data_IF_303743978523
#
_entry.id   IF_303743978523
#
_cell.length_a   1.000
_cell.length_b   1.000
_cell.length_c   1.000
_cell.angle_alpha   90.00
_cell.angle_beta   90.00
_cell.angle_gamma   90.00
#
_symmetry.space_group_name_H-M   'P 1'
#
loop_
_entity.id
_entity.type
_entity.pdbx_description
1 polymer ?
#
# COMPACT_ATOMS: atom_id res chain seq x y z
N UNK A 1 -13.36 -28.86 -6.23
CA UNK A 1 -13.11 -29.49 -5.19
C UNK A 1 -11.75 -30.90 -5.05
N UNK A 2 -12.36 -31.82 -5.69
CA UNK A 2 -11.91 -32.90 -5.67
C UNK A 2 -10.13 -32.70 -5.85
N UNK A 3 -10.37 -32.74 -7.25
CA UNK A 3 -8.87 -32.20 -8.50
C UNK A 3 -8.13 -31.06 -7.33
N UNK A 4 -8.29 -29.86 -6.62
CA UNK A 4 -7.69 -29.90 -5.95
C UNK A 4 -7.17 -30.14 -4.47
N UNK A 5 -7.61 -31.28 -3.66
CA UNK A 5 -7.83 -31.91 -2.55
C UNK A 5 -6.58 -32.89 -3.46
N UNK A 6 -6.83 -33.40 -4.29
CA UNK A 6 -5.65 -34.37 -5.23
C UNK A 6 -4.48 -33.78 -5.28
N UNK A 7 -4.33 -32.65 -6.02
CA UNK A 7 -3.40 -31.71 -6.49
C UNK A 7 -2.66 -31.81 -5.14
N UNK A 8 -3.06 -30.95 -3.96
CA UNK A 8 -2.66 -30.54 -3.03
C UNK A 8 -2.36 -31.78 -1.85
N UNK A 9 -2.98 -32.83 -2.01
CA UNK A 9 -2.55 -34.41 -1.17
C UNK A 9 -1.23 -34.88 -1.95
N UNK A 10 -1.00 -35.31 -3.15
CA UNK A 10 -0.17 -35.60 -4.42
C UNK A 10 1.28 -34.51 -4.69
N UNK A 11 1.07 -33.20 -4.18
CA UNK A 11 1.96 -32.27 -4.15
C UNK A 11 2.60 -32.01 -2.73
N UNK A 12 2.12 -32.00 -1.90
CA UNK A 12 2.16 -31.37 -0.81
C UNK A 12 3.29 -32.19 0.03
N UNK A 13 3.73 -33.78 -0.81
CA UNK A 13 4.36 -34.61 -0.01
C UNK A 13 6.04 -34.57 -0.66
N UNK A 14 5.81 -33.45 -1.91
CA UNK A 14 7.17 -33.50 -2.63
C UNK A 14 8.31 -31.77 -1.98
N UNK A 15 7.09 -31.07 -1.44
CA UNK A 15 7.31 -29.88 -0.67
C UNK A 15 7.19 -29.96 1.00
N UNK A 16 9.02 -29.80 0.92
CA UNK A 16 8.87 -29.10 2.50
C UNK A 16 7.48 -29.74 3.84
N UNK A 17 7.95 -30.58 4.32
CA UNK A 17 6.75 -30.85 5.19
C UNK A 17 6.10 -30.05 6.20
N UNK A 18 6.81 -28.60 6.12
CA UNK A 18 6.66 -27.72 7.12
C UNK A 18 6.66 -26.13 5.99
N UNK A 19 5.87 -26.13 4.54
CA UNK A 19 5.64 -24.96 4.11
C UNK A 19 5.10 -25.30 2.91
N UNK A 20 4.40 -26.23 2.22
CA UNK A 20 3.87 -26.53 1.14
C UNK A 20 2.85 -26.29 0.96
N UNK A 21 1.08 -26.08 1.50
CA UNK A 21 0.39 -25.68 2.07
C UNK A 21 0.74 -23.70 1.64
N UNK A 22 1.28 -23.30 2.84
CA UNK A 22 1.34 -21.38 3.34
C UNK A 22 2.16 -21.63 1.59
N UNK A 23 2.76 -22.38 1.00
CA UNK A 23 3.49 -21.60 -0.74
C UNK A 23 2.11 -21.72 -1.34
N UNK A 24 1.57 -22.91 -1.61
CA UNK A 24 0.34 -22.84 -2.27
C UNK A 24 -0.83 -21.76 -1.88
N UNK A 25 -0.94 -21.40 -0.61
CA UNK A 25 -1.96 -20.35 -0.25
C UNK A 25 -1.16 -19.15 -0.97
N UNK A 26 -0.06 -18.52 -0.94
CA UNK A 26 1.30 -17.76 -1.12
C UNK A 26 0.70 -17.18 -2.63
N UNK A 27 1.17 -18.45 -3.42
CA UNK A 27 1.11 -18.20 -5.10
C UNK A 27 -0.34 -18.31 -5.46
N UNK A 28 -1.37 -18.61 -4.74
CA UNK A 28 -2.51 -18.23 -5.32
C UNK A 28 -2.95 -16.89 -4.72
N UNK A 29 -2.83 -16.33 -3.48
CA UNK A 29 -2.64 -14.87 -3.78
C UNK A 29 -1.88 -13.85 -4.59
N UNK A 30 -0.89 -14.36 -4.84
CA UNK A 30 0.20 -14.10 -6.23
C UNK A 30 -0.69 -13.52 -7.33
N UNK A 31 -1.41 -14.91 -7.95
CA UNK A 31 -1.91 -15.35 -9.28
C UNK A 31 -2.95 -14.38 -9.45
N UNK A 32 -4.01 -14.59 -7.74
CA UNK A 32 -5.51 -13.80 -8.18
C UNK A 32 -6.12 -14.86 -8.40
N UNK A 33 -6.21 -16.22 -7.40
CA UNK A 33 -6.77 -17.40 -7.45
C UNK A 33 -8.15 -17.29 -6.22
N UNK A 34 -8.92 -16.33 -5.80
CA UNK A 34 -9.57 -16.16 -5.05
C UNK A 34 -10.01 -17.78 -4.44
N UNK A 35 -10.39 -18.47 -5.62
CA UNK A 35 -11.01 -19.73 -4.83
C UNK A 35 -10.35 -20.51 -4.28
N UNK A 36 -9.26 -20.51 -4.88
CA UNK A 36 -7.94 -21.50 -4.32
C UNK A 36 -7.18 -20.82 -3.23
N UNK A 37 -7.66 -19.60 -2.62
CA UNK A 37 -7.24 -19.02 -1.12
C UNK A 37 -8.08 -19.55 -0.83
N UNK A 38 -9.66 -19.01 -0.86
CA UNK A 38 -11.00 -19.93 0.15
C UNK A 38 -10.47 -21.14 0.45
N UNK A 39 -10.29 -22.17 -0.33
CA UNK A 39 -10.17 -23.58 -0.24
C UNK A 39 -9.37 -23.87 0.64
N UNK A 40 -8.13 -22.99 0.52
CA UNK A 40 -6.79 -23.50 1.17
C UNK A 40 -7.02 -23.17 2.87
N UNK A 41 -8.11 -22.37 3.16
CA UNK A 41 -8.08 -21.51 4.26
C UNK A 41 -9.12 -22.53 5.05
N UNK A 42 -10.07 -22.74 4.46
CA UNK A 42 -11.30 -23.71 4.79
C UNK A 42 -10.46 -25.30 4.87
N UNK A 43 -9.95 -25.61 3.68
CA UNK A 43 -8.59 -26.96 4.37
C UNK A 43 -8.17 -26.97 5.46
N UNK A 44 -6.93 -25.22 6.08
CA UNK A 44 -6.51 -25.53 6.71
C UNK A 44 -7.03 -25.39 8.34
N UNK A 45 -8.56 -24.83 8.23
CA UNK A 45 -9.71 -25.40 9.28
C UNK A 45 -10.06 -26.41 9.94
N UNK A 46 -9.88 -27.44 8.67
CA UNK A 46 -10.87 -29.31 8.48
C UNK A 46 -9.73 -29.67 9.11
N UNK A 47 -8.31 -29.94 9.40
CA UNK A 47 -7.51 -30.40 9.50
C UNK A 47 -7.35 -30.85 10.98
N UNK A 48 -7.14 -31.79 11.40
CA UNK A 48 -6.87 -32.46 12.89
C UNK A 48 -6.00 -31.95 13.98
N UNK A 49 -6.11 -31.62 14.89
CA UNK A 49 -5.24 -30.85 15.98
C UNK A 49 -3.86 -31.01 16.24
N UNK A 50 -3.95 -32.70 15.52
CA UNK A 50 -2.48 -33.43 15.79
C UNK A 50 -2.08 -33.64 14.23
N UNK A 51 -2.55 -32.68 13.45
CA UNK A 51 -1.63 -33.30 12.17
C UNK A 51 -0.40 -32.43 12.07
N UNK A 52 0.91 -33.18 11.54
CA UNK A 52 1.78 -33.01 11.31
C UNK A 52 2.16 -31.82 10.42
N UNK A 53 1.02 -31.67 9.67
CA UNK A 53 1.35 -30.37 8.87
C UNK A 53 0.10 -29.39 9.10
N UNK A 54 0.31 -29.37 10.63
CA UNK A 54 -0.39 -28.14 10.65
C UNK A 54 -0.03 -27.09 10.85
N UNK A 55 0.63 -26.55 9.37
CA UNK A 55 1.01 -24.99 9.07
C UNK A 55 0.19 -24.00 9.39
N UNK A 56 0.46 -23.06 10.10
CA UNK A 56 -0.87 -22.33 10.09
C UNK A 56 -0.95 -20.93 9.55
N UNK A 57 -1.89 -21.45 8.11
CA UNK A 57 -1.86 -20.24 7.23
C UNK A 57 -2.05 -19.37 7.26
N UNK A 58 -3.30 -18.97 8.25
CA UNK A 58 -3.42 -18.28 8.86
C UNK A 58 -2.17 -16.78 9.34
N UNK A 59 -1.11 -17.47 9.76
CA UNK A 59 0.03 -16.76 9.78
C UNK A 59 0.74 -16.22 8.85
N UNK A 60 0.03 -16.53 7.20
CA UNK A 60 0.55 -16.13 6.34
C UNK A 60 0.42 -15.32 5.51
N UNK A 61 -1.30 -15.01 6.23
CA UNK A 61 -2.62 -13.62 5.30
C UNK A 61 -1.55 -12.33 5.21
N UNK A 62 -0.99 -11.95 6.13
CA UNK A 62 -0.14 -10.92 5.85
C UNK A 62 0.26 -10.67 4.54
N UNK A 63 1.36 -11.84 4.08
CA UNK A 63 2.27 -12.14 3.19
C UNK A 63 1.16 -12.13 2.14
N UNK A 64 0.14 -12.49 1.86
CA UNK A 64 -1.06 -13.19 0.99
C UNK A 64 -1.53 -11.85 0.35
N UNK A 65 -2.25 -11.04 1.19
CA UNK A 65 -3.12 -9.64 1.29
C UNK A 65 -1.96 -8.82 0.57
N UNK A 66 -0.10 -8.68 1.02
CA UNK A 66 0.62 -7.78 0.28
C UNK A 66 1.01 -8.57 -1.17
N UNK A 67 0.78 -9.92 -1.76
CA UNK A 67 0.76 -9.91 -2.34
C UNK A 67 -0.61 -10.03 -3.71
N UNK A 68 -1.71 -9.77 -2.92
CA UNK A 68 -3.03 -9.79 -3.62
C UNK A 68 -2.59 -8.03 -3.97
N UNK A 69 -1.95 -7.20 -2.70
CA UNK A 69 -1.69 -5.64 -3.41
C UNK A 69 -1.21 -5.34 -4.25
N UNK A 70 -0.08 -5.99 -4.05
CA UNK A 70 1.16 -5.48 -5.21
C UNK A 70 0.77 -5.79 -6.61
N UNK A 71 -0.01 -7.08 -6.76
CA UNK A 71 -0.92 -7.58 -8.15
C UNK A 71 -1.81 -7.49 -8.56
N UNK A 72 -2.58 -6.89 -7.60
CA UNK A 72 -4.14 -5.87 -8.36
C UNK A 72 -5.10 -6.96 -7.93
N UNK A 73 -5.14 -7.85 -7.45
CA UNK A 73 -5.86 -8.59 -7.37
C UNK A 73 -6.95 -8.15 -6.06
N UNK A 74 -7.75 -7.02 -6.03
CA UNK A 74 -8.86 -6.20 -5.52
C UNK A 74 -9.64 -7.28 -4.80
N UNK A 75 -10.32 -8.78 -5.56
CA UNK A 75 -11.21 -9.53 -5.17
C UNK A 75 -10.65 -10.17 -3.61
N UNK A 76 -8.90 -10.82 -3.24
CA UNK A 76 -8.51 -11.24 -2.66
C UNK A 76 -8.04 -10.44 -1.49
N UNK A 77 -7.96 -9.07 -1.74
CA UNK A 77 -7.75 -8.04 -0.75
C UNK A 77 -9.12 -7.73 0.48
N UNK A 78 -10.29 -7.30 -0.81
CA UNK A 78 -11.48 -7.52 0.09
C UNK A 78 -12.13 -8.93 1.09
N UNK A 79 -11.51 -10.10 0.18
CA UNK A 79 -11.33 -10.83 0.84
C UNK A 79 -10.53 -11.54 2.01
N UNK A 80 -9.58 -10.84 2.64
CA UNK A 80 -8.81 -11.10 3.21
C UNK A 80 -9.15 -9.71 4.60
N UNK A 81 -9.56 -8.77 4.48
CA UNK A 81 -10.11 -7.92 5.12
C UNK A 81 -11.01 -7.96 6.02
N UNK A 82 -12.44 -8.56 5.27
CA UNK A 82 -13.70 -9.35 5.97
C UNK A 82 -13.25 -10.49 6.33
N UNK A 83 -12.14 -11.68 6.10
CA UNK A 83 -11.78 -12.37 6.74
C UNK A 83 -11.41 -12.05 8.03
N UNK A 84 -10.08 -11.22 8.17
CA UNK A 84 -9.38 -10.65 9.34
C UNK A 84 -10.11 -9.95 9.89
N UNK A 85 -11.05 -9.41 10.29
CA UNK A 85 -12.26 -8.44 10.68
C UNK A 85 -13.05 -9.52 11.33
N UNK A 86 -13.76 -11.12 11.12
CA UNK A 86 -14.59 -11.77 11.48
C UNK A 86 -13.89 -13.04 12.03
N UNK A 87 -12.62 -13.05 11.49
CA UNK A 87 -11.56 -14.36 12.43
C UNK A 87 -10.50 -13.28 13.17
N UNK A 88 -10.71 -12.13 14.17
CA UNK A 88 -9.79 -11.20 14.78
C UNK A 88 -8.17 -11.58 14.03
N UNK A 89 -8.37 -11.50 13.44
CA UNK A 89 -6.62 -11.46 12.83
C UNK A 89 -6.49 -10.16 12.63
N UNK A 90 -5.25 -10.09 12.92
CA UNK A 90 -4.40 -8.51 12.54
C UNK A 90 -3.81 -8.67 11.23
N UNK A 91 -3.99 -7.65 10.68
CA UNK A 91 -2.94 -7.29 9.06
C UNK A 91 -2.27 -5.75 9.10
N UNK A 92 -1.25 -5.78 9.50
CA UNK A 92 -0.12 -4.80 9.20
C UNK A 92 -0.35 -3.99 7.66
N UNK A 93 -1.02 -3.27 7.45
CA UNK A 93 -1.13 -3.16 6.19
C UNK A 93 0.50 -2.13 6.15
N UNK A 94 0.93 -1.54 7.08
CA UNK A 94 1.97 -0.67 6.72
C UNK A 94 3.40 -1.79 7.52
N UNK A 95 3.36 -3.28 7.84
CA UNK A 95 4.33 -3.97 8.80
C UNK A 95 5.81 -4.61 7.22
N UNK A 96 6.65 -4.68 7.88
CA UNK A 96 7.81 -5.61 7.27
C UNK A 96 8.57 -4.47 6.15
N UNK A 97 8.56 -5.75 5.60
CA UNK A 97 9.41 -5.07 3.98
C UNK A 97 8.73 -5.19 3.17
N UNK A 98 6.93 -4.95 3.26
CA UNK A 98 6.32 -4.63 2.06
C UNK A 98 4.80 -4.00 2.33
N UNK A 99 5.16 -3.04 1.85
CA UNK A 99 4.79 -1.79 2.02
C UNK A 99 2.78 -2.06 0.68
N UNK A 100 1.84 -2.25 1.26
CA UNK A 100 0.49 -2.82 0.53
C UNK A 100 0.05 -2.15 -0.43
N UNK A 101 0.10 -1.05 0.18
CA UNK A 101 -1.02 0.39 -0.41
C UNK A 101 0.59 1.33 -1.17
N UNK A 102 1.91 1.07 -0.71
CA UNK A 102 2.56 1.50 -1.59
C UNK A 102 3.12 0.71 -3.06
N UNK A 103 3.16 -0.76 -2.49
CA UNK A 103 3.37 -2.17 -3.61
C UNK A 103 2.13 -1.66 -5.27
N UNK A 104 1.00 -1.41 -4.63
CA UNK A 104 -0.04 -0.98 -5.44
C UNK A 104 -0.06 0.26 -6.17
N UNK A 105 0.55 1.45 -5.23
CA UNK A 105 0.75 2.94 -5.84
C UNK A 105 1.97 2.25 -6.73
N UNK A 106 3.16 1.54 -6.98
CA UNK A 106 3.97 1.65 -7.27
C UNK A 106 3.73 0.79 -9.13
N UNK A 107 3.19 -0.40 -8.68
CA UNK A 107 2.49 -0.84 -9.99
C UNK A 107 1.04 -0.48 -10.26
N UNK A 108 0.42 0.34 -10.38
CA UNK A 108 -0.20 1.44 -10.91
C UNK A 108 -1.61 0.48 -10.69
N UNK A 109 -1.88 0.13 -9.49
CA UNK A 109 -3.42 -0.42 -8.71
C UNK A 109 -4.21 0.16 -8.43
N UNK A 110 -4.63 1.64 -9.20
CA UNK A 110 -5.52 2.20 -8.91
C UNK A 110 -7.08 1.53 -7.38
N UNK A 111 -7.28 0.53 -8.43
CA UNK A 111 -8.96 0.23 -7.73
C UNK A 111 -8.25 -0.75 -6.42
N UNK A 112 -7.23 -1.20 -5.89
CA UNK A 112 -6.44 -1.83 -4.85
C UNK A 112 -6.24 -0.38 -3.70
N UNK A 113 -5.74 0.66 -4.37
CA UNK A 113 -5.84 2.31 -3.80
C UNK A 113 -6.53 2.80 -3.46
N UNK A 114 -7.59 2.77 -4.46
CA UNK A 114 -9.11 3.50 -3.87
C UNK A 114 -9.32 2.46 -2.71
N UNK A 115 -9.78 1.37 -3.37
CA UNK A 115 -10.43 0.78 -2.29
C UNK A 115 -9.90 0.95 -0.63
N UNK A 116 -8.77 0.70 -0.75
CA UNK A 116 -7.87 0.84 0.69
C UNK A 116 -8.06 2.03 1.29
N UNK A 117 -7.49 3.39 0.39
CA UNK A 117 -8.33 4.32 1.41
C UNK A 117 -9.87 4.59 1.56
N UNK A 118 -10.78 4.26 0.92
CA UNK A 118 -12.05 4.88 1.05
C UNK A 118 -12.55 3.19 2.39
N UNK A 119 -11.71 2.13 2.45
CA UNK A 119 -11.84 1.20 3.70
C UNK A 119 -11.72 1.92 4.76
N UNK A 120 -10.57 2.54 4.73
CA UNK A 120 -9.75 2.87 6.31
C UNK A 120 -10.16 4.30 6.41
N UNK A 121 -10.56 5.20 5.44
CA UNK A 121 -11.07 6.45 6.10
C UNK A 121 -12.65 5.67 6.89
N UNK A 122 -13.38 5.05 6.96
CA UNK A 122 -14.64 4.96 7.22
C UNK A 122 -14.92 4.43 9.00
N UNK A 123 -15.34 4.88 9.37
CA UNK A 123 -14.90 4.93 10.81
C UNK A 123 -15.17 3.73 11.72
N UNK A 124 -16.51 2.92 10.79
CA UNK A 124 -16.76 1.95 11.18
C UNK A 124 -15.69 0.33 10.45
N UNK A 125 -14.80 0.89 9.74
CA UNK A 125 -13.47 0.15 9.94
C UNK A 125 -12.73 0.00 10.15
N UNK A 126 -12.18 1.33 11.45
CA UNK A 126 -11.04 1.51 11.97
C UNK A 126 -11.21 0.17 13.24
N UNK A 127 -10.24 -0.79 12.85
CA UNK A 127 -9.82 -1.34 13.97
C UNK A 127 -8.58 -1.44 14.73
N UNK A 128 -8.27 -1.76 15.84
CA UNK A 128 -6.68 -1.72 16.13
C UNK A 128 -5.91 -2.96 15.18
N UNK A 129 -6.56 -3.72 14.99
CA UNK A 129 -6.23 -4.59 14.03
C UNK A 129 -5.17 -4.57 12.75
N UNK A 130 -5.50 -3.49 12.28
CA UNK A 130 -5.49 -3.02 10.98
C UNK A 130 -4.50 -1.02 11.31
N UNK A 131 -3.45 -1.58 10.85
CA UNK A 131 -2.87 0.02 10.90
C UNK A 131 -3.51 1.21 9.87
N UNK A 132 -3.09 2.24 10.27
CA UNK A 132 -3.86 3.50 9.69
C UNK A 132 -3.11 3.70 8.23
N UNK A 133 -3.67 4.26 7.23
CA UNK A 133 -2.23 4.69 6.30
C UNK A 133 -1.89 5.68 6.21
N UNK A 134 -0.62 5.51 5.81
CA UNK A 134 0.68 6.61 6.23
C UNK A 134 1.51 6.42 4.40
N UNK A 135 0.95 7.53 3.70
CA UNK A 135 1.69 7.93 2.41
C UNK A 135 2.78 8.28 2.31
N UNK A 136 3.59 8.87 3.53
CA UNK A 136 4.59 9.90 3.91
C UNK A 136 6.15 8.58 4.47
N UNK A 137 5.31 7.48 4.50
CA UNK A 137 6.61 6.23 4.56
C UNK A 137 7.34 5.91 3.80
N UNK A 138 8.64 5.48 3.99
CA UNK A 138 9.94 5.05 2.97
C UNK A 138 10.12 6.61 2.28
N UNK A 139 10.28 7.77 2.92
CA UNK A 139 10.34 9.09 1.86
C UNK A 139 9.41 9.29 0.85
N UNK A 140 8.16 8.99 0.71
CA UNK A 140 7.01 8.99 0.21
C UNK A 140 7.05 8.51 -1.10
N UNK A 141 7.44 7.00 -0.66
CA UNK A 141 7.82 6.27 -1.93
C UNK A 141 6.80 6.31 -3.00
N UNK A 142 5.15 5.67 -2.22
CA UNK A 142 3.92 5.60 -3.00
C UNK A 142 3.84 6.12 -4.00
N UNK A 143 4.35 7.86 -3.66
CA UNK A 143 3.92 9.41 -4.83
C UNK A 143 5.16 9.17 -5.93
N UNK A 144 6.13 8.75 -5.13
CA UNK A 144 7.10 8.81 -5.92
C UNK A 144 7.32 7.94 -7.35
N UNK A 145 7.25 6.71 -6.69
CA UNK A 145 6.85 5.70 -7.68
C UNK A 145 6.16 5.22 -8.79
N UNK A 146 4.89 5.82 -8.07
CA UNK A 146 3.80 5.88 -8.81
C UNK A 146 3.95 6.87 -10.08
N UNK A 147 5.19 8.08 -9.48
CA UNK A 147 5.31 9.01 -10.86
C UNK A 147 6.44 8.63 -11.93
N UNK A 148 7.17 7.70 -11.28
CA UNK A 148 8.69 7.39 -11.85
C UNK A 148 7.95 6.03 -13.22
N UNK A 149 7.14 4.98 -12.28
CA UNK A 149 6.13 4.35 -13.56
C UNK A 149 5.02 4.96 -14.02
N UNK A 150 5.33 6.20 -13.81
CA UNK A 150 3.78 7.25 -14.91
C UNK A 150 2.42 6.73 -14.79
N UNK A 151 1.97 5.89 -13.34
CA UNK A 151 0.52 5.80 -13.09
C UNK A 151 -0.02 6.76 -12.66
N UNK A 152 -0.39 7.28 -14.33
CA UNK A 152 -0.87 8.57 -13.86
C UNK A 152 -2.51 9.04 -13.36
N UNK A 153 -3.28 7.90 -12.99
CA UNK A 153 -4.69 7.05 -12.83
C UNK A 153 -4.01 7.50 -10.87
N UNK A 154 -2.95 6.70 -10.69
CA UNK A 154 -2.78 6.79 -9.13
C UNK A 154 -2.22 7.99 -8.68
N UNK A 155 -1.13 8.74 -9.46
CA UNK A 155 -0.92 10.10 -9.00
C UNK A 155 -2.03 11.07 -9.29
N UNK A 156 -3.02 10.71 -9.90
CA UNK A 156 -4.26 12.00 -10.31
C UNK A 156 -5.46 11.91 -8.92
N UNK A 157 -5.27 10.47 -8.27
CA UNK A 157 -6.36 10.13 -6.94
C UNK A 157 -4.86 10.25 -5.91
N UNK A 158 -3.83 10.31 -6.13
CA UNK A 158 -3.37 10.85 -4.28
C UNK A 158 -2.83 11.92 -4.36
N UNK A 159 -2.57 12.96 -5.17
CA UNK A 159 -2.21 14.39 -5.47
C UNK A 159 -3.21 15.16 -4.50
N UNK A 160 -4.72 15.19 -4.62
CA UNK A 160 -5.64 15.73 -3.85
C UNK A 160 -5.78 15.48 -2.48
N UNK A 161 -5.38 13.90 -1.86
CA UNK A 161 -4.93 13.23 -0.47
C UNK A 161 -4.00 13.89 -0.09
N UNK A 162 -2.59 14.16 -0.68
CA UNK A 162 -1.59 14.47 -0.54
C UNK A 162 -1.34 15.73 0.08
N UNK A 163 -1.88 16.75 -0.55
CA UNK A 163 -2.16 18.22 -0.77
C UNK A 163 -3.08 18.89 -0.22
N UNK A 164 -3.87 17.66 0.72
CA UNK A 164 -4.76 18.52 2.09
C UNK A 164 -3.66 18.58 3.28
N UNK A 165 -2.67 18.00 3.45
CA UNK A 165 -1.66 17.72 4.42
C UNK A 165 -0.66 19.92 4.40
N UNK A 166 -0.59 20.25 5.49
CA UNK A 166 -0.31 21.81 5.27
C UNK A 166 1.33 21.58 5.30
N UNK A 167 2.61 20.75 5.81
CA UNK A 167 3.49 20.49 5.63
C UNK A 167 4.50 20.18 4.22
N UNK A 168 3.85 19.02 3.93
CA UNK A 168 4.18 19.46 2.23
C UNK A 168 3.67 19.20 1.14
N UNK A 169 3.82 19.48 -0.01
CA UNK A 169 2.86 19.97 -1.31
C UNK A 169 3.82 19.10 -2.08
N UNK A 170 2.79 18.27 -3.08
CA UNK A 170 3.23 17.37 -4.26
C UNK A 170 2.71 18.01 -5.24
N UNK A 171 4.00 18.22 -6.52
CA UNK A 171 3.12 18.11 -7.85
C UNK A 171 3.67 16.94 -9.01
N UNK A 172 3.22 17.11 -9.56
CA UNK A 172 3.58 16.22 -10.63
C UNK A 172 3.06 17.17 -11.95
N UNK A 173 3.52 16.96 -13.59
CA UNK A 173 3.66 17.63 -14.76
C UNK A 173 4.81 16.23 -15.82
N UNK A 174 4.11 16.42 -16.56
CA UNK A 174 4.85 15.87 -17.97
C UNK A 174 5.78 14.97 -17.53
N UNK A 175 5.69 13.68 -16.02
CA UNK A 175 6.95 13.10 -15.70
C UNK A 175 7.84 13.43 -15.30
N UNK A 176 7.69 14.50 -14.45
CA UNK A 176 8.48 15.06 -13.84
C UNK A 176 7.63 15.52 -12.61
N UNK A 177 8.49 15.52 -10.94
CA UNK A 177 7.74 15.44 -10.03
C UNK A 177 8.60 16.41 -8.71
N UNK A 178 7.85 16.61 -7.73
CA UNK A 178 8.46 17.66 -6.85
C UNK A 178 7.80 17.50 -6.01
N UNK A 179 8.63 17.67 -4.59
CA UNK A 179 7.84 17.20 -3.12
C UNK A 179 8.71 18.47 -2.01
N UNK A 180 7.72 19.81 -2.02
CA UNK A 180 8.04 20.68 -1.73
C UNK A 180 7.80 20.64 0.03
N UNK A 181 8.66 20.89 0.69
CA UNK A 181 8.41 21.03 2.39
C UNK A 181 8.50 22.20 2.83
N UNK A 182 7.39 22.51 3.57
CA UNK A 182 7.20 24.37 4.09
C UNK A 182 8.45 23.72 5.49
N UNK A 183 9.29 24.97 5.62
CA UNK A 183 10.27 25.16 7.03
C UNK A 183 9.23 25.93 7.83
N UNK A 184 9.07 25.65 9.09
CA UNK A 184 8.64 26.21 10.60
C UNK A 184 10.19 26.47 11.35
N UNK A 185 11.47 26.68 11.18
CA UNK A 185 12.83 26.70 12.12
C UNK A 185 12.84 26.07 12.70
N UNK A 186 14.46 25.76 12.54
CA UNK A 186 15.66 25.29 12.88
C UNK A 186 15.28 24.07 14.10
N UNK A 187 15.02 22.44 13.30
CA UNK A 187 16.18 21.34 13.80
C UNK A 187 16.46 20.74 12.56
N UNK A 188 17.07 20.37 11.75
CA UNK A 188 17.63 19.63 10.67
C UNK A 188 18.09 18.30 11.34
N UNK A 189 16.56 17.59 11.55
CA UNK A 189 16.85 16.13 11.42
C UNK A 189 16.87 15.57 9.62
N UNK A 190 17.87 14.97 9.56
CA UNK A 190 17.96 14.29 8.25
C UNK A 190 16.92 13.16 7.79
N UNK A 191 16.12 13.68 7.41
CA UNK A 191 15.83 12.96 6.21
C UNK A 191 15.38 13.17 5.03
N UNK A 192 16.50 12.92 4.72
CA UNK A 192 17.48 13.89 3.38
C UNK A 192 16.53 12.36 2.22
N UNK A 193 15.30 13.36 1.26
CA UNK A 193 14.96 12.57 0.23
C UNK A 193 15.89 12.70 -0.70
N UNK A 194 16.33 11.24 -1.65
CA UNK A 194 17.52 10.94 -2.32
C UNK A 194 17.14 11.33 -4.01
N UNK A 195 16.57 13.23 -3.47
CA UNK A 195 16.60 13.54 -5.01
C UNK A 195 17.42 15.11 -4.34
N UNK A 196 17.82 15.55 -6.31
CA UNK A 196 18.38 17.13 -6.11
C UNK A 196 17.44 17.41 -5.52
N UNK A 197 18.02 18.41 -4.66
CA UNK A 197 16.78 19.64 -4.07
C UNK A 197 17.30 21.42 -4.05
N UNK A 198 16.63 22.43 -4.01
CA UNK A 198 16.49 23.91 -4.36
C UNK A 198 16.07 24.24 -3.11
N UNK A 199 16.80 24.97 -2.13
CA UNK A 199 16.44 26.23 -1.29
C UNK A 199 15.79 27.17 -1.31
N UNK A 200 14.75 27.72 -0.85
CA UNK A 200 14.19 29.24 -0.68
C UNK A 200 13.91 29.83 0.56
N UNK A 201 13.75 31.02 0.78
CA UNK A 201 13.88 31.45 2.01
C UNK A 201 12.36 30.99 2.99
N UNK A 202 11.79 30.33 2.67
CA UNK A 202 10.44 29.58 3.33
C UNK A 202 10.41 27.74 3.35
N UNK A 203 10.99 26.99 2.14
CA UNK A 203 10.23 26.22 1.96
C UNK A 203 11.95 25.48 1.21
N UNK A 204 12.02 23.96 0.86
CA UNK A 204 13.12 23.25 0.00
C UNK A 204 12.35 22.38 -0.76
N UNK A 205 12.50 22.44 -1.91
CA UNK A 205 12.00 21.91 -3.09
C UNK A 205 13.20 20.46 -3.30
N UNK A 206 12.34 19.26 -3.18
CA UNK A 206 12.92 18.05 -3.97
C UNK A 206 12.25 17.68 -5.32
N UNK A 207 13.24 17.40 -6.05
CA UNK A 207 12.97 17.10 -7.57
C UNK A 207 13.35 16.18 -8.41
N UNK A 208 13.07 15.52 -9.48
CA UNK A 208 13.51 14.73 -10.69
C UNK A 208 13.94 15.65 -11.44
N UNK A 209 13.67 16.75 -12.07
CA UNK A 209 13.52 17.84 -12.82
C UNK A 209 13.65 18.74 -12.62
N UNK A 210 14.11 20.32 -13.53
CA UNK A 210 13.73 21.50 -13.06
C UNK A 210 12.82 21.75 -14.44
N UNK A 211 12.45 21.23 -15.04
CA UNK A 211 11.82 21.93 -16.11
C UNK A 211 10.07 22.62 -15.94
N UNK A 212 9.92 21.88 -15.10
CA UNK A 212 8.68 22.90 -14.20
C UNK A 212 8.66 22.76 -13.25
N UNK A 213 9.80 23.47 -12.63
CA UNK A 213 10.38 24.27 -11.26
C UNK A 213 9.33 25.02 -10.91
N UNK A 214 9.03 26.45 -11.58
CA UNK A 214 8.42 27.66 -11.61
C UNK A 214 6.72 27.25 -11.76
N UNK A 215 6.50 26.40 -12.18
CA UNK A 215 4.94 25.33 -12.46
C UNK A 215 4.51 25.05 -10.67
N UNK A 216 5.65 24.30 -10.34
CA UNK A 216 5.71 23.57 -8.94
C UNK A 216 5.26 24.90 -7.85
N UNK A 217 5.98 25.83 -8.20
CA UNK A 217 5.71 27.10 -6.69
C UNK A 217 4.70 27.83 -7.29
N UNK A 218 4.22 28.32 -8.37
CA UNK A 218 2.65 29.02 -8.81
C UNK A 218 2.09 27.88 -8.01
N UNK A 219 1.72 26.84 -8.48
CA UNK A 219 0.55 25.81 -8.27
C UNK A 219 0.75 25.69 -6.23
N UNK A 220 2.04 25.93 -5.72
CA UNK A 220 1.78 25.76 -4.14
C UNK A 220 1.16 27.43 -3.65
N UNK A 221 1.63 28.40 -4.12
CA UNK A 221 0.98 29.61 -3.88
C UNK A 221 -0.32 29.83 -4.06
N UNK A 222 -0.79 28.88 -5.01
CA UNK A 222 -2.53 28.60 -5.40
C UNK A 222 -2.81 27.68 -4.43
N UNK A 223 -2.51 26.48 -4.00
CA UNK A 223 -2.67 25.79 -2.86
C UNK A 223 -2.87 27.00 -1.24
N UNK A 224 -1.95 27.20 -1.04
CA UNK A 224 -1.51 28.21 -0.20
C UNK A 224 -3.01 29.08 -0.05
N UNK A 225 -3.44 30.17 -0.75
CA UNK A 225 -4.44 30.60 -0.92
C UNK A 225 -5.62 30.37 -0.78
N UNK A 226 -5.93 28.75 -1.26
CA UNK A 226 -7.49 28.46 -0.75
C UNK A 226 -6.95 27.47 0.28
N UNK A 227 -6.15 27.21 1.05
CA UNK A 227 -6.19 26.78 1.93
C UNK A 227 -6.77 27.66 3.32
N UNK A 228 -5.78 29.26 3.52
CA UNK A 228 -6.42 30.22 4.18
C UNK A 228 -7.62 30.58 3.96
N UNK A 229 -8.49 30.67 2.79
CA UNK A 229 -9.61 30.95 2.56
C UNK A 229 -10.64 29.73 3.13
N UNK A 230 -10.21 28.78 3.32
CA UNK A 230 -10.95 27.81 4.34
C UNK A 230 -10.87 27.94 6.10
N UNK A 231 -10.03 28.06 6.52
CA UNK A 231 -9.59 28.72 7.88
C UNK A 231 -9.96 29.72 8.48
N UNK A 232 -10.97 30.70 7.28
CA UNK A 232 -11.75 32.01 7.76
C UNK A 232 -12.99 32.39 7.68
N UNK A 233 -13.86 30.64 7.89
CA UNK A 233 -15.12 30.38 8.48
C UNK A 233 -14.71 29.19 9.56
#
# INVERSE_FOLDING_TARGET
MEVIRDYCNKHLGELDPYDGLARVFLVACDNGHLDMVRYVLDYSDELPENSDIKINVKAHIEFGFMNACSNGHLDIVKFFLDYARLNSITININAGTGYSIESACSNGHLDVVQFLVDFMSKPQFRSPLIGEIDFHSSNDFSFRWACMNKHYDVIDFLLPILNAEKDKFYFYKKGQFYILHLHEDETETENEMLLPNTKFEHFRIYHKETDYLDDCVEAFKVNLCKSRKKSAY
#
